data_IF_223922637389
#
_entry.id   IF_223922637389
#
_cell.length_a   1.000
_cell.length_b   1.000
_cell.length_c   1.000
_cell.angle_alpha   90.00
_cell.angle_beta   90.00
_cell.angle_gamma   90.00
#
_symmetry.space_group_name_H-M   'P 1'
#
loop_
_entity.id
_entity.type
_entity.pdbx_description
1 polymer ?
#
# COMPACT_ATOMS: atom_id res chain seq x y z
N UNK A 1 19.00 23.09 2.39
CA UNK A 1 18.53 22.25 1.36
C UNK A 1 17.52 21.55 2.13
N UNK A 2 16.43 21.68 0.96
CA UNK A 2 15.65 20.57 1.25
C UNK A 2 16.08 19.16 0.91
N UNK A 3 15.68 18.43 1.57
CA UNK A 3 16.16 16.68 1.06
C UNK A 3 14.39 16.79 0.76
N UNK A 4 14.15 16.21 -0.48
CA UNK A 4 12.45 15.92 -0.79
C UNK A 4 12.15 14.39 -0.60
N UNK A 5 11.68 13.93 0.71
CA UNK A 5 11.41 13.07 1.01
C UNK A 5 9.99 12.71 -0.01
N UNK A 6 10.23 11.47 -0.75
CA UNK A 6 8.75 10.64 -1.46
C UNK A 6 8.27 10.21 -0.67
N UNK A 7 6.30 10.37 -0.61
CA UNK A 7 5.84 9.60 0.68
C UNK A 7 5.10 8.75 -0.55
N UNK A 8 4.57 7.41 -0.27
CA UNK A 8 3.97 6.85 -0.66
C UNK A 8 2.70 6.64 0.51
N UNK A 9 1.75 6.11 -0.03
CA UNK A 9 0.29 5.56 0.38
C UNK A 9 -0.02 4.32 -0.03
N UNK A 10 -0.10 3.10 1.02
CA UNK A 10 -0.60 1.76 -0.04
C UNK A 10 -2.05 1.52 0.89
N UNK A 11 -2.73 1.48 -0.21
CA UNK A 11 -4.24 0.87 0.54
C UNK A 11 -4.75 -0.56 0.54
N UNK A 12 -5.29 -1.34 1.08
CA UNK A 12 -5.92 -2.60 0.74
C UNK A 12 -7.18 -2.71 1.19
N UNK A 13 -8.03 -3.06 0.51
CA UNK A 13 -9.55 -3.57 0.71
C UNK A 13 -9.23 -4.71 0.20
N UNK A 14 -9.91 -5.60 1.08
CA UNK A 14 -10.93 -6.77 1.78
C UNK A 14 -11.68 -7.01 1.75
N UNK A 15 -12.50 -7.46 0.94
CA UNK A 15 -14.23 -7.72 0.50
C UNK A 15 -14.87 -9.11 1.23
N UNK A 16 -15.40 -9.77 1.99
CA UNK A 16 -16.08 -10.86 1.87
C UNK A 16 -17.32 -10.99 2.58
N UNK A 17 -18.11 -11.56 2.39
CA UNK A 17 -19.03 -11.74 2.84
C UNK A 17 -19.54 -13.03 3.95
N UNK A 18 -18.04 -14.19 4.06
CA UNK A 18 -18.29 -14.69 5.01
C UNK A 18 -17.18 -14.81 5.65
N UNK A 19 -16.08 -14.29 5.18
CA UNK A 19 -14.65 -14.71 6.19
C UNK A 19 -14.58 -14.11 7.15
N UNK A 20 -13.95 -14.85 8.20
CA UNK A 20 -13.36 -14.34 9.20
C UNK A 20 -11.86 -14.52 9.40
N UNK A 21 -11.48 -14.11 10.76
CA UNK A 21 -9.83 -14.39 11.23
C UNK A 21 -8.98 -13.78 9.99
N UNK A 22 -9.32 -12.48 9.53
CA UNK A 22 -9.21 -12.28 8.06
C UNK A 22 -7.03 -11.17 8.73
N UNK A 23 -6.49 -11.70 8.33
CA UNK A 23 -5.09 -11.03 8.59
C UNK A 23 -4.30 -10.87 6.88
N UNK A 24 -3.66 -9.42 7.02
CA UNK A 24 -2.84 -8.93 6.08
C UNK A 24 -1.46 -8.61 6.71
N UNK A 25 -0.76 -9.01 5.84
CA UNK A 25 0.82 -8.56 6.11
C UNK A 25 1.70 -8.33 5.07
N UNK A 26 2.08 -7.46 4.98
CA UNK A 26 3.36 -6.70 3.66
C UNK A 26 4.39 -6.60 4.43
N UNK A 27 5.40 -7.95 3.95
CA UNK A 27 6.67 -8.27 4.11
C UNK A 27 7.91 -7.57 2.91
N UNK A 28 7.10 -7.45 2.15
CA UNK A 28 7.91 -6.83 0.75
C UNK A 28 8.76 -5.79 0.41
N UNK A 29 8.28 -4.59 1.63
CA UNK A 29 9.43 -3.77 1.61
C UNK A 29 10.80 -3.50 2.32
N UNK A 30 11.72 -3.10 1.45
CA UNK A 30 13.64 -3.24 2.02
C UNK A 30 13.05 -2.08 3.21
N UNK A 31 13.62 -2.28 4.25
CA UNK A 31 13.62 -1.63 5.66
C UNK A 31 15.27 -0.41 5.78
N UNK A 32 15.75 -0.77 4.32
CA UNK A 32 16.79 0.00 3.62
C UNK A 32 16.55 0.84 3.57
N UNK A 33 15.59 1.27 2.51
CA UNK A 33 14.70 2.16 1.58
C UNK A 33 13.63 2.85 1.76
N UNK A 34 12.73 1.84 2.69
CA UNK A 34 11.32 2.46 2.72
C UNK A 34 11.37 2.90 4.70
N UNK A 35 11.13 3.62 5.36
CA UNK A 35 10.24 3.93 6.41
C UNK A 35 9.32 4.33 6.36
N UNK A 36 8.43 3.18 7.86
CA UNK A 36 7.30 3.37 7.29
C UNK A 36 6.87 4.62 8.53
N UNK A 37 6.22 5.75 8.04
CA UNK A 37 6.12 7.19 8.80
C UNK A 37 4.56 7.08 9.50
N UNK A 38 3.45 6.07 8.73
CA UNK A 38 2.29 6.33 9.74
C UNK A 38 1.50 4.73 9.14
N UNK A 39 1.12 4.16 10.53
CA UNK A 39 0.42 3.14 10.23
C UNK A 39 1.24 1.38 9.90
N UNK A 40 0.66 0.69 10.04
CA UNK A 40 1.88 -0.95 10.05
C UNK A 40 1.75 -1.57 8.85
N UNK A 41 2.46 -2.28 8.54
CA UNK A 41 2.78 -3.23 7.40
C UNK A 41 1.50 -4.76 7.91
N UNK A 42 1.20 -4.94 9.01
CA UNK A 42 0.70 -5.87 8.89
C UNK A 42 -0.56 -5.58 9.85
N UNK A 43 -1.66 -6.50 9.44
CA UNK A 43 -3.37 -5.71 10.54
C UNK A 43 -4.35 -7.26 10.41
N UNK A 44 -5.18 -7.46 11.37
CA UNK A 44 -5.86 -8.33 11.28
C UNK A 44 -7.12 -7.98 12.31
N UNK A 45 -8.04 -8.71 11.44
CA UNK A 45 -9.91 -8.29 11.84
C UNK A 45 -10.27 -10.04 12.10
N UNK A 46 -11.53 -9.52 13.10
CA UNK A 46 -12.10 -10.77 13.41
C UNK A 46 -13.27 -10.69 12.59
N UNK A 47 -13.65 -10.22 11.20
CA UNK A 47 -14.65 -10.23 11.02
C UNK A 47 -15.49 -11.02 9.68
N UNK A 48 -16.47 -11.69 10.51
CA UNK A 48 -17.56 -12.34 9.94
C UNK A 48 -18.66 -11.98 8.59
N UNK A 49 -18.00 -10.83 7.66
CA UNK A 49 -18.66 -10.25 7.02
C UNK A 49 -18.88 -9.27 7.03
N UNK A 50 -17.88 -7.95 6.16
CA UNK A 50 -17.99 -6.41 6.19
C UNK A 50 -16.71 -6.27 5.63
N UNK A 51 -16.72 -5.23 4.26
CA UNK A 51 -15.77 -4.59 3.71
C UNK A 51 -14.69 -4.22 4.70
N UNK A 52 -13.77 -4.93 5.07
CA UNK A 52 -12.04 -3.87 5.59
C UNK A 52 -11.47 -3.51 4.95
N UNK A 53 -10.24 -1.89 5.36
CA UNK A 53 -9.71 -1.42 4.72
C UNK A 53 -8.45 -1.54 5.93
N UNK A 54 -6.82 -1.22 4.82
CA UNK A 54 -5.83 -0.59 5.39
C UNK A 54 -4.94 -0.08 4.79
N UNK A 55 -4.62 0.65 5.26
CA UNK A 55 -3.73 1.64 4.47
C UNK A 55 -2.41 2.15 5.32
N UNK A 56 -1.32 2.22 4.64
CA UNK A 56 0.26 2.89 5.62
C UNK A 56 1.13 3.52 4.58
N UNK A 57 1.64 5.03 5.12
CA UNK A 57 2.60 5.41 5.05
C UNK A 57 3.60 5.11 4.93
N UNK A 58 4.47 4.99 3.76
CA UNK A 58 5.98 4.95 3.73
C UNK A 58 6.70 5.91 3.12
N UNK A 59 7.68 6.28 3.04
CA UNK A 59 9.17 7.48 2.93
C UNK A 59 10.10 6.54 2.19
N UNK A 60 10.48 7.20 1.10
CA UNK A 60 11.59 6.78 0.85
C UNK A 60 13.00 7.67 0.64
N UNK A 61 13.86 7.92 1.26
CA UNK A 61 14.86 8.89 0.60
C UNK A 61 15.49 8.46 -0.84
N UNK A 62 15.62 7.28 -1.17
CA UNK A 62 16.34 6.83 -2.68
C UNK A 62 15.12 7.02 -3.69
N UNK A 63 16.14 7.50 -4.86
CA UNK A 63 15.58 7.23 -5.75
C UNK A 63 15.84 5.86 -6.95
N UNK A 64 14.59 5.35 -6.95
CA UNK A 64 14.45 4.11 -7.02
C UNK A 64 13.37 3.69 -8.26
N UNK A 65 13.39 2.48 -9.51
CA UNK A 65 12.15 1.83 -9.58
C UNK A 65 11.86 1.11 -8.62
N UNK A 66 10.36 0.74 -7.93
CA UNK A 66 10.05 0.53 -7.25
C UNK A 66 9.25 -0.82 -7.52
N UNK A 67 9.21 -2.04 -7.58
CA UNK A 67 8.34 -3.17 -7.89
C UNK A 67 7.40 -3.89 -6.38
N UNK A 68 6.19 -2.99 -6.29
CA UNK A 68 6.11 -3.99 -5.34
C UNK A 68 5.04 -4.91 -5.14
N UNK A 69 5.77 -6.57 -4.56
CA UNK A 69 5.23 -7.67 -4.71
C UNK A 69 3.70 -7.69 -3.66
N UNK A 70 2.55 -8.48 -4.90
CA UNK A 70 1.70 -8.78 -4.09
C UNK A 70 1.72 -9.21 -2.86
N UNK A 71 0.63 -8.42 -2.04
CA UNK A 71 0.24 -8.87 -0.32
C UNK A 71 -0.02 -9.94 -0.01
N UNK A 72 0.07 -10.88 0.99
CA UNK A 72 -0.75 -11.99 1.45
C UNK A 72 -1.96 -11.52 2.35
N UNK A 73 -2.91 -12.16 2.00
CA UNK A 73 -4.10 -11.70 2.86
C UNK A 73 -4.45 -13.58 3.10
N UNK A 74 -4.59 -13.74 4.61
CA UNK A 74 -5.30 -15.40 4.97
C UNK A 74 -6.35 -14.77 5.58
N UNK A 75 -7.44 -15.55 5.67
CA UNK A 75 -8.16 -15.45 6.18
C UNK A 75 -9.14 -17.22 6.14
N UNK A 76 -10.29 -17.34 6.99
CA UNK A 76 -11.07 -18.31 6.99
C UNK A 76 -12.95 -18.12 6.71
N UNK A 77 -13.28 -19.24 5.70
CA UNK A 77 -14.48 -19.57 5.82
C UNK A 77 -15.45 -20.64 6.35
N UNK A 78 -16.22 -20.60 6.87
CA UNK A 78 -17.24 -21.77 7.71
C UNK A 78 -17.35 -22.84 7.27
N UNK A 79 -17.64 -22.63 5.58
CA UNK A 79 -16.95 -24.02 4.37
C UNK A 79 -16.46 -24.80 4.29
N UNK A 80 -15.15 -24.25 4.53
CA UNK A 80 -14.04 -24.69 4.29
C UNK A 80 -13.18 -24.73 5.48
N UNK A 81 -12.72 -26.15 6.11
CA UNK A 81 -11.56 -26.37 7.08
C UNK A 81 -10.37 -25.38 7.25
N UNK A 82 -9.96 -25.84 5.75
CA UNK A 82 -8.65 -25.05 5.67
C UNK A 82 -8.37 -23.37 5.66
N UNK A 83 -7.00 -22.79 6.31
CA UNK A 83 -7.20 -21.62 6.29
C UNK A 83 -6.85 -21.58 4.13
N UNK A 84 -7.21 -20.08 4.20
CA UNK A 84 -7.34 -19.76 2.37
C UNK A 84 -6.49 -18.71 2.54
N UNK A 85 -6.12 -18.57 1.50
CA UNK A 85 -4.73 -17.26 1.19
C UNK A 85 -5.85 -16.35 -0.14
N UNK A 86 -5.23 -15.28 -0.16
CA UNK A 86 -5.50 -14.02 -1.48
C UNK A 86 -4.24 -13.35 -1.81
N UNK A 87 -4.03 -13.07 -3.25
CA UNK A 87 -2.95 -12.26 -2.90
C UNK A 87 -3.68 -10.70 -3.68
N UNK A 88 -3.11 -9.58 -3.30
CA UNK A 88 -3.40 -8.52 -3.74
C UNK A 88 -2.84 -8.54 -5.06
N UNK A 89 -3.26 -7.48 -5.91
CA UNK A 89 -2.81 -7.25 -7.19
C UNK A 89 -1.45 -6.87 -7.26
N UNK A 90 -0.27 -6.81 -7.72
CA UNK A 90 1.15 -6.10 -7.62
C UNK A 90 0.78 -4.69 -8.24
N UNK A 91 1.61 -4.28 -7.33
CA UNK A 91 1.71 -2.90 -7.61
C UNK A 91 2.36 -2.38 -8.68
N UNK A 92 2.10 -1.69 -9.56
CA UNK A 92 2.71 -1.00 -10.97
C UNK A 92 4.40 -0.35 -10.43
N UNK A 93 5.03 -0.28 -11.04
CA UNK A 93 6.76 -0.10 -11.23
C UNK A 93 6.57 1.25 -10.55
N UNK A 94 6.57 2.14 -9.18
CA UNK A 94 6.57 3.40 -8.31
C UNK A 94 8.08 3.62 -9.24
N UNK A 95 8.27 4.81 -9.66
CA UNK A 95 9.50 6.09 -9.97
C UNK A 95 9.02 6.61 -8.82
N UNK A 96 10.10 6.42 -8.19
CA UNK A 96 10.68 7.30 -6.67
C UNK A 96 11.49 8.36 -7.37
N UNK A 97 11.17 9.48 -7.80
CA UNK A 97 11.69 10.90 -8.16
C UNK A 97 12.03 11.72 -7.24
N UNK A 98 13.30 12.21 -7.49
CA UNK A 98 14.30 13.10 -6.39
C UNK A 98 14.06 14.23 -6.87
N UNK A 99 13.88 14.71 -8.40
CA UNK A 99 14.04 15.50 -8.92
C UNK A 99 12.69 15.79 -9.74
N UNK A 100 11.56 17.26 -9.48
CA UNK A 100 11.05 18.05 -10.52
C UNK A 100 11.62 18.72 -10.89
N UNK A 101 12.35 18.46 -12.37
CA UNK A 101 13.01 19.64 -12.84
C UNK A 101 11.80 21.26 -13.04
N UNK A 102 12.08 22.68 -12.33
CA UNK A 102 11.41 23.79 -12.08
C UNK A 102 10.39 23.79 -13.40
N UNK A 103 9.41 23.27 -13.57
CA UNK A 103 8.47 23.67 -14.61
C UNK A 103 8.21 24.61 -14.21
N UNK A 104 8.58 25.73 -15.52
CA UNK A 104 8.47 27.49 -16.17
C UNK A 104 6.88 27.35 -16.11
N UNK A 105 6.70 27.94 -15.22
CA UNK A 105 4.96 28.14 -15.49
C UNK A 105 3.86 28.45 -16.12
N UNK A 106 3.88 27.10 -16.51
CA UNK A 106 2.17 26.71 -17.25
C UNK A 106 1.05 27.07 -16.12
N UNK A 107 0.19 27.85 -16.19
CA UNK A 107 -0.67 27.80 -15.38
C UNK A 107 -2.22 26.16 -15.85
N UNK A 108 -2.46 25.46 -14.85
CA UNK A 108 -2.76 24.00 -14.52
C UNK A 108 -3.20 24.36 -13.17
N UNK A 109 -4.77 24.87 -13.37
CA UNK A 109 -5.43 24.17 -12.29
C UNK A 109 -4.60 23.58 -11.12
N UNK A 110 -4.68 23.62 -9.56
CA UNK A 110 -3.60 22.79 -8.81
C UNK A 110 -4.67 21.79 -8.41
N UNK A 111 -3.83 20.81 -9.45
CA UNK A 111 -4.12 18.93 -8.97
C UNK A 111 -3.02 19.09 -8.12
N UNK A 112 -3.74 19.00 -6.82
CA UNK A 112 -3.05 18.59 -5.80
C UNK A 112 -2.82 17.03 -5.68
N UNK A 113 -1.56 16.40 -6.28
CA UNK A 113 -0.86 15.49 -6.88
C UNK A 113 -0.45 14.29 -5.39
N UNK A 114 -1.67 14.22 -5.08
CA UNK A 114 -1.64 12.89 -4.17
C UNK A 114 -1.85 12.03 -5.27
N UNK A 115 -1.10 10.77 -5.56
CA UNK A 115 -0.91 9.82 -6.20
C UNK A 115 -1.70 8.74 -5.18
N UNK A 116 -3.16 9.16 -5.19
CA UNK A 116 -4.30 7.98 -4.39
C UNK A 116 -4.02 6.70 -5.16
N UNK A 117 -3.51 5.56 -5.09
CA UNK A 117 -3.73 4.70 -5.79
C UNK A 117 -5.08 4.21 -4.84
N UNK A 118 -6.23 4.28 -5.49
CA UNK A 118 -7.39 3.73 -4.83
C UNK A 118 -7.07 1.91 -5.46
N UNK A 119 -7.14 1.10 -4.60
CA UNK A 119 -7.48 -0.49 -5.04
C UNK A 119 -8.89 -0.72 -4.30
#
# INVERSE_FOLDING_TARGET
>A
MLKDHSRILKCFLVSSRTAYDVSLTDDSWSKDVFHIIRGNTSMSWESSGALVSHAFELESEAQALFYGAPVVITFRIPTKAALQEAYSTPILPLHILVDRPPVKKFEWVVLNRRIQIVL
#
